data_IF_011388823881
#
_entry.id   IF_011388823881
#
_cell.length_a   1.000
_cell.length_b   1.000
_cell.length_c   1.000
_cell.angle_alpha   90.00
_cell.angle_beta   90.00
_cell.angle_gamma   90.00
#
_symmetry.space_group_name_H-M   'P 1'
#
loop_
_entity.id
_entity.type
_entity.pdbx_description
1 polymer ?
#
# COMPACT_ATOMS: atom_id res chain seq x y z
N UNK A 1 5.12 1.34 -31.78
CA UNK A 1 6.35 1.41 -31.06
C UNK A 1 5.52 2.07 -29.38
N UNK A 2 4.72 2.58 -29.60
CA UNK A 2 3.95 3.43 -28.04
C UNK A 2 3.43 1.98 -27.30
N UNK A 3 2.57 1.13 -27.91
CA UNK A 3 1.44 0.05 -27.10
C UNK A 3 2.73 -0.92 -26.21
N UNK A 4 3.94 -1.12 -26.38
CA UNK A 4 4.79 -1.97 -25.60
C UNK A 4 5.65 -0.95 -24.66
N UNK A 5 5.68 0.21 -24.77
CA UNK A 5 5.95 1.36 -23.54
C UNK A 5 5.01 1.14 -22.65
N UNK A 6 3.69 1.41 -22.85
CA UNK A 6 2.61 1.84 -22.50
C UNK A 6 2.71 0.51 -21.69
N UNK A 7 2.33 -1.06 -22.07
CA UNK A 7 2.46 -1.99 -21.44
C UNK A 7 3.51 -2.28 -20.28
N UNK A 8 4.98 -1.87 -21.00
CA UNK A 8 6.10 -1.69 -19.33
C UNK A 8 5.98 -0.85 -18.62
N UNK A 9 4.83 0.50 -18.94
CA UNK A 9 4.52 1.50 -17.51
C UNK A 9 3.75 1.24 -16.57
N UNK A 10 3.04 -0.16 -17.11
CA UNK A 10 1.71 -0.86 -16.50
C UNK A 10 2.18 -1.87 -15.77
N UNK A 11 3.18 -2.49 -16.22
CA UNK A 11 4.07 -3.56 -15.49
C UNK A 11 4.66 -2.83 -13.99
N UNK A 12 5.50 -1.82 -14.61
CA UNK A 12 6.84 -0.96 -13.71
C UNK A 12 6.22 0.05 -12.99
N UNK A 13 4.28 0.16 -13.26
CA UNK A 13 3.77 1.30 -12.47
C UNK A 13 3.85 0.64 -11.12
N UNK A 14 4.41 2.10 -10.02
CA UNK A 14 4.67 1.22 -8.60
C UNK A 14 3.20 1.25 -8.25
N UNK A 15 3.11 -0.01 -7.09
CA UNK A 15 1.56 -0.25 -6.50
C UNK A 15 0.58 0.61 -6.26
N UNK A 16 -0.11 0.35 -6.59
CA UNK A 16 -1.34 1.59 -6.46
C UNK A 16 -1.28 1.98 -4.60
N UNK A 17 -1.76 2.84 -4.07
CA UNK A 17 -2.10 3.33 -2.61
C UNK A 17 -2.44 2.14 -1.75
N UNK A 18 -3.69 1.65 -2.81
CA UNK A 18 -4.14 0.25 -1.86
C UNK A 18 -3.47 -1.20 -1.86
N UNK A 19 -2.77 -1.36 -2.90
CA UNK A 19 -1.70 -2.54 -3.36
C UNK A 19 -0.68 -2.32 -2.17
N UNK A 20 -0.11 -1.18 -2.05
CA UNK A 20 0.92 -0.96 -0.70
C UNK A 20 0.56 -0.91 0.42
N UNK A 21 -0.89 -0.63 0.95
CA UNK A 21 -0.98 -0.97 2.34
C UNK A 21 -1.17 -2.49 2.19
N UNK A 22 -2.11 -3.61 0.94
CA UNK A 22 -1.96 -4.86 1.45
C UNK A 22 -0.50 -5.32 1.34
N UNK A 23 0.60 -5.00 1.15
CA UNK A 23 2.17 -5.62 0.95
C UNK A 23 2.56 -4.97 2.30
N UNK A 24 1.86 -3.75 2.79
CA UNK A 24 2.84 -3.45 4.60
C UNK A 24 2.42 -4.46 5.29
N UNK A 25 0.87 -4.83 5.09
CA UNK A 25 0.27 -5.93 6.28
C UNK A 25 0.54 -7.39 6.11
N UNK A 26 1.35 -7.89 4.95
CA UNK A 26 1.41 -9.17 4.43
C UNK A 26 3.05 -9.50 4.64
N UNK A 27 3.47 -8.20 4.86
CA UNK A 27 5.00 -8.43 4.76
C UNK A 27 5.39 -8.22 6.75
N UNK A 28 4.39 -8.85 7.51
CA UNK A 28 4.74 -8.76 8.60
C UNK A 28 5.81 -10.05 9.20
N UNK A 29 6.45 -9.80 10.22
CA UNK A 29 7.34 -11.14 10.66
C UNK A 29 6.53 -12.11 11.46
N UNK A 30 5.75 -11.21 12.53
CA UNK A 30 5.09 -12.14 13.78
C UNK A 30 4.08 -11.53 13.83
N UNK A 31 2.90 -12.02 14.39
CA UNK A 31 1.41 -11.38 14.86
C UNK A 31 1.90 -10.43 15.50
N UNK A 32 2.76 -9.89 16.42
CA UNK A 32 2.78 -8.60 17.00
C UNK A 32 2.94 -6.98 15.80
N UNK A 33 4.06 -7.49 14.96
CA UNK A 33 3.98 -6.66 13.99
C UNK A 33 2.82 -6.28 13.14
N UNK A 34 2.44 -7.79 12.75
CA UNK A 34 0.59 -7.61 12.09
C UNK A 34 -0.25 -6.82 12.49
N UNK A 35 -0.35 -6.78 14.18
CA UNK A 35 -0.65 -5.88 14.86
C UNK A 35 -0.78 -4.53 15.27
N UNK A 36 0.79 -4.43 15.27
CA UNK A 36 1.07 -3.13 15.09
C UNK A 36 0.85 -2.56 14.32
N UNK A 37 1.05 -2.73 12.89
CA UNK A 37 1.23 -2.32 11.35
C UNK A 37 -0.74 -1.83 10.84
N UNK A 38 -1.31 -2.62 11.66
CA UNK A 38 -2.81 -2.61 11.41
C UNK A 38 -3.47 -1.42 12.14
N UNK A 39 -2.82 -0.93 13.76
CA UNK A 39 -3.07 -0.04 14.17
C UNK A 39 -2.55 1.20 13.70
N UNK A 40 -1.49 1.04 12.60
CA UNK A 40 -0.93 2.46 12.44
C UNK A 40 -1.99 2.73 11.03
N UNK A 41 -1.90 2.21 10.00
CA UNK A 41 -3.05 2.05 8.83
C UNK A 41 -4.37 2.48 9.47
N UNK A 42 -4.79 2.04 10.55
CA UNK A 42 -6.05 2.67 11.15
C UNK A 42 -6.26 3.97 11.65
N UNK A 43 -4.97 4.46 11.72
CA UNK A 43 -4.21 6.05 12.78
C UNK A 43 -4.39 6.72 11.19
N UNK A 44 -3.66 6.45 10.32
CA UNK A 44 -3.71 7.10 8.79
C UNK A 44 -4.72 7.05 8.28
N UNK A 45 -5.93 5.91 8.10
CA UNK A 45 -7.12 6.17 8.12
C UNK A 45 -7.65 7.01 8.55
N UNK A 46 -7.50 7.28 9.61
CA UNK A 46 -8.59 8.08 10.67
C UNK A 46 -7.60 10.00 10.40
N UNK A 47 -6.83 10.03 10.16
CA UNK A 47 -6.02 11.51 10.31
C UNK A 47 -6.17 11.63 8.87
N UNK A 48 -6.44 10.80 7.72
CA UNK A 48 -6.50 11.75 6.49
C UNK A 48 -8.24 11.44 6.11
N UNK A 49 -9.27 11.07 7.24
CA UNK A 49 -11.01 10.89 7.28
C UNK A 49 -11.12 12.32 7.99
N UNK A 50 -10.47 12.90 8.87
CA UNK A 50 -10.82 14.09 9.52
C UNK A 50 -10.07 15.24 9.69
N UNK A 51 -8.81 15.25 8.36
CA UNK A 51 -8.32 15.90 7.91
C UNK A 51 -7.70 17.32 8.46
N UNK A 52 -7.00 17.38 9.66
CA UNK A 52 -6.46 18.67 10.04
C UNK A 52 -5.23 19.14 9.37
#
# INVERSE_FOLDING_TARGET
MFGTLKHLAKTFRAPAAPDRELIYITVAADRYDLDARARHMARLSRVRAFGY
#
